data_IF_682709964984
#
_entry.id   IF_682709964984
#
_cell.length_a   1.000
_cell.length_b   1.000
_cell.length_c   1.000
_cell.angle_alpha   90.00
_cell.angle_beta   90.00
_cell.angle_gamma   90.00
#
_symmetry.space_group_name_H-M   'P 1'
#
loop_
_entity.id
_entity.type
_entity.pdbx_description
1 polymer ?
#
# COMPACT_ATOMS: atom_id res chain seq x y z
N UNK A 1 -5.38 -36.10 4.10
CA UNK A 1 -4.45 -35.92 3.04
C UNK A 1 -5.18 -34.86 2.24
N UNK A 2 -6.82 -34.25 2.60
CA UNK A 2 -7.62 -33.18 1.76
C UNK A 2 -7.61 -31.95 2.54
N UNK A 3 -7.48 -32.11 3.82
CA UNK A 3 -8.03 -31.10 4.88
C UNK A 3 -7.18 -29.88 4.69
N UNK A 4 -6.73 -29.78 4.65
CA UNK A 4 -5.04 -28.33 4.73
C UNK A 4 -5.47 -27.97 2.94
N UNK A 5 -5.79 -28.61 1.77
CA UNK A 5 -6.41 -27.90 0.35
C UNK A 5 -7.38 -27.47 0.54
N UNK A 6 -8.60 -28.16 0.76
CA UNK A 6 -9.96 -27.31 1.51
C UNK A 6 -9.98 -26.13 2.20
N UNK A 7 -9.28 -25.98 3.41
CA UNK A 7 -8.95 -24.87 4.38
C UNK A 7 -8.16 -23.92 3.44
N UNK A 8 -7.29 -23.91 2.83
CA UNK A 8 -6.21 -23.32 2.31
C UNK A 8 -7.42 -22.74 1.03
N UNK A 9 -7.96 -23.09 0.19
CA UNK A 9 -9.19 -22.96 -0.81
C UNK A 9 -9.97 -22.04 -0.12
N UNK A 10 -10.83 -22.58 0.64
CA UNK A 10 -11.90 -21.39 1.71
C UNK A 10 -10.83 -20.05 2.20
N UNK A 11 -9.92 -20.14 2.35
CA UNK A 11 -9.30 -18.91 3.40
C UNK A 11 -8.94 -18.20 2.19
N UNK A 12 -8.15 -18.89 1.04
CA UNK A 12 -7.97 -17.37 -0.54
C UNK A 12 -9.70 -17.18 -1.00
N UNK A 13 -10.22 -17.73 -0.97
CA UNK A 13 -11.65 -16.90 -1.60
C UNK A 13 -12.29 -16.36 -0.34
N UNK A 14 -12.06 -16.19 0.48
CA UNK A 14 -12.09 -15.35 1.85
C UNK A 14 -11.09 -14.27 1.72
N UNK A 15 -9.88 -14.48 1.18
CA UNK A 15 -8.95 -13.29 0.67
C UNK A 15 -9.46 -12.33 -0.35
N UNK A 16 -9.90 -13.12 -1.61
CA UNK A 16 -10.08 -12.80 -2.86
C UNK A 16 -11.92 -11.42 -2.30
N UNK A 17 -12.53 -11.85 -1.73
CA UNK A 17 -13.66 -11.20 -1.05
C UNK A 17 -13.29 -10.09 -0.36
N UNK A 18 -11.90 -10.43 1.04
CA UNK A 18 -11.62 -9.59 1.55
C UNK A 18 -10.79 -7.80 0.45
N UNK A 19 -10.10 -8.56 -0.41
CA UNK A 19 -9.63 -7.55 -1.32
C UNK A 19 -10.74 -6.95 -2.17
N UNK A 20 -11.69 -7.51 -2.44
CA UNK A 20 -12.64 -6.95 -3.46
C UNK A 20 -13.78 -5.82 -2.41
N UNK A 21 -13.86 -6.23 -1.62
CA UNK A 21 -14.81 -5.16 -0.21
C UNK A 21 -13.86 -3.87 -0.07
N UNK A 22 -12.41 -4.36 -0.36
CA UNK A 22 -11.34 -2.92 -0.38
C UNK A 22 -11.16 -2.19 -1.22
N UNK A 23 -11.30 -2.27 -2.59
CA UNK A 23 -11.30 -2.12 -3.89
C UNK A 23 -12.01 -0.59 -4.11
N UNK A 24 -11.35 0.17 -4.51
CA UNK A 24 -12.04 1.54 -4.33
C UNK A 24 -12.79 2.47 -3.26
N UNK A 25 -12.19 1.95 -1.79
CA UNK A 25 -11.99 2.92 -0.94
C UNK A 25 -11.04 3.55 -0.36
N UNK A 26 -11.16 4.63 -0.12
CA UNK A 26 -10.13 6.01 0.21
C UNK A 26 -9.62 5.54 1.43
N UNK A 27 -7.98 5.25 1.67
CA UNK A 27 -7.16 5.12 2.62
C UNK A 27 -7.31 6.34 3.78
N UNK A 28 -7.65 7.37 3.71
CA UNK A 28 -8.60 8.55 4.28
C UNK A 28 -9.43 8.10 5.44
N UNK A 29 -10.49 7.23 5.13
CA UNK A 29 -11.64 6.45 5.85
C UNK A 29 -10.66 5.95 7.29
N UNK A 30 -10.70 5.97 8.46
CA UNK A 30 -10.44 5.89 9.65
C UNK A 30 -10.82 4.65 10.12
N UNK A 31 -11.99 4.21 9.55
CA UNK A 31 -12.50 2.82 9.95
C UNK A 31 -13.71 2.30 8.67
N UNK A 32 -13.22 1.33 8.24
CA UNK A 32 -13.71 0.23 7.18
C UNK A 32 -14.49 -0.25 7.91
N UNK A 33 -15.93 -0.65 8.16
CA UNK A 33 -17.20 -1.32 8.35
C UNK A 33 -17.07 -2.52 7.37
N UNK A 34 -17.15 -3.55 7.88
CA UNK A 34 -17.65 -4.61 7.02
C UNK A 34 -18.37 -5.44 7.60
N UNK A 35 -19.41 -5.28 6.73
CA UNK A 35 -21.06 -5.51 7.30
C UNK A 35 -21.46 -6.68 6.46
N UNK A 36 -21.27 -7.70 7.01
CA UNK A 36 -21.80 -9.32 6.53
C UNK A 36 -22.46 -9.87 7.21
N UNK A 37 -23.43 -10.87 6.81
CA UNK A 37 -24.97 -11.54 7.27
C UNK A 37 -24.15 -12.56 8.37
N UNK A 38 -23.16 -12.47 8.47
CA UNK A 38 -22.42 -13.50 9.56
C UNK A 38 -21.32 -12.77 10.55
N UNK A 39 -21.13 -11.68 10.16
CA UNK A 39 -20.20 -11.36 11.07
C UNK A 39 -19.98 -9.43 10.65
N UNK A 40 -19.61 -9.01 11.89
CA UNK A 40 -19.59 -7.29 11.63
C UNK A 40 -18.23 -7.21 12.44
N UNK A 41 -17.24 -6.41 11.38
CA UNK A 41 -15.64 -6.29 12.30
C UNK A 41 -15.45 -4.75 11.80
N UNK A 42 -15.05 -4.15 12.83
CA UNK A 42 -14.45 -3.00 12.08
C UNK A 42 -12.68 -2.46 12.19
N UNK A 43 -12.46 -2.35 10.93
CA UNK A 43 -10.90 -2.58 10.86
C UNK A 43 -10.61 -1.23 10.76
N UNK A 44 -8.89 -0.67 10.82
CA UNK A 44 -8.69 0.34 11.22
C UNK A 44 -7.58 0.44 9.80
N UNK A 45 -7.80 1.32 8.96
CA UNK A 45 -7.45 1.32 6.84
C UNK A 45 -6.18 1.21 7.12
N UNK A 46 -5.11 1.77 8.21
CA UNK A 46 -3.65 1.01 8.74
C UNK A 46 -3.47 -0.31 8.67
N UNK A 47 -4.31 -1.09 9.26
CA UNK A 47 -4.23 -2.42 9.45
C UNK A 47 -4.98 -3.63 8.05
N UNK A 48 -5.17 -3.05 7.16
CA UNK A 48 -6.30 -4.05 5.94
C UNK A 48 -4.85 -4.48 5.02
N UNK A 49 -3.97 -3.74 4.77
CA UNK A 49 -2.28 -4.22 3.77
C UNK A 49 -2.16 -5.28 4.88
N UNK A 50 -1.47 -5.18 6.07
CA UNK A 50 -1.01 -6.00 6.97
C UNK A 50 -2.27 -7.00 7.09
N UNK A 51 -3.41 -7.39 6.83
CA UNK A 51 -4.41 -8.43 6.98
C UNK A 51 -4.26 -9.04 5.71
N UNK A 52 -4.21 -8.52 4.53
CA UNK A 52 -4.39 -9.00 3.51
C UNK A 52 -2.78 -9.39 3.11
N UNK A 53 -1.79 -8.99 3.48
CA UNK A 53 -0.56 -9.89 3.52
C UNK A 53 -0.41 -10.87 4.44
N UNK A 54 -1.00 -10.80 5.42
CA UNK A 54 -1.14 -11.93 6.31
C UNK A 54 -1.82 -13.21 5.67
N UNK A 55 -3.31 -12.81 5.21
CA UNK A 55 -4.54 -14.00 4.49
C UNK A 55 -3.27 -14.51 3.57
N UNK A 56 -2.52 -13.94 2.38
CA UNK A 56 -2.37 -14.27 1.29
C UNK A 56 -0.90 -15.57 2.30
N UNK A 57 -0.04 -14.70 2.86
CA UNK A 57 0.75 -16.16 3.76
C UNK A 57 0.24 -17.69 4.36
N UNK A 58 -0.89 -16.80 4.65
CA UNK A 58 -1.53 -17.98 5.41
C UNK A 58 -2.04 -18.82 4.13
N UNK A 59 -2.27 -18.56 3.20
CA UNK A 59 -2.82 -19.93 2.30
C UNK A 59 -1.63 -20.34 1.36
N UNK A 60 -0.50 -19.36 1.36
CA UNK A 60 0.43 -20.53 0.94
C UNK A 60 1.08 -21.10 1.92
N UNK A 61 1.44 -21.16 3.08
CA UNK A 61 1.47 -21.86 3.90
C UNK A 61 0.81 -23.10 4.36
N UNK A 62 -0.85 -22.74 4.56
CA UNK A 62 -1.46 -24.47 3.96
C UNK A 62 -1.65 -24.76 2.73
N UNK A 63 -0.99 -24.56 1.13
CA UNK A 63 -0.91 -25.15 0.08
C UNK A 63 0.22 -25.83 0.09
N UNK A 64 1.58 -25.32 1.30
CA UNK A 64 3.06 -25.73 0.88
C UNK A 64 2.82 -27.26 1.94
N UNK A 65 1.89 -26.82 2.99
CA UNK A 65 1.67 -28.38 4.16
C UNK A 65 0.70 -29.72 3.22
N UNK A 66 0.01 -29.01 2.07
CA UNK A 66 -1.04 -30.16 1.55
C UNK A 66 0.45 -30.77 0.27
N UNK A 67 1.04 -30.22 -0.47
CA UNK A 67 2.24 -30.73 -1.13
C UNK A 67 2.87 -31.60 -0.39
N UNK A 68 3.20 -31.04 0.90
CA UNK A 68 4.48 -31.64 1.61
C UNK A 68 3.93 -32.94 2.00
N UNK A 69 2.22 -33.47 2.48
CA UNK A 69 1.62 -34.45 3.26
C UNK A 69 2.16 -35.41 1.58
N UNK A 70 1.35 -35.10 0.38
CA UNK A 70 1.98 -35.75 -0.83
C UNK A 70 2.98 -36.01 -0.80
N UNK A 71 4.33 -35.15 -0.82
CA UNK A 71 5.44 -35.63 -1.14
C UNK A 71 6.07 -36.65 0.35
N UNK A 72 5.44 -37.16 1.49
CA UNK A 72 5.45 -37.56 2.56
C UNK A 72 5.28 -39.32 1.59
N UNK A 73 3.76 -39.33 1.46
CA UNK A 73 3.44 -40.61 1.25
C UNK A 73 4.08 -40.66 -0.47
N UNK A 74 4.68 -40.00 -1.21
CA UNK A 74 5.61 -40.45 -2.41
C UNK A 74 6.67 -41.37 -1.87
N UNK A 75 7.74 -40.52 -0.73
CA UNK A 75 8.55 -40.93 0.10
C UNK A 75 8.52 -42.48 0.08
N UNK A 76 7.44 -42.45 0.93
CA UNK A 76 6.90 -44.16 1.44
C UNK A 76 6.69 -44.83 0.62
N UNK A 77 5.84 -44.80 -0.56
CA UNK A 77 5.80 -45.67 -1.58
C UNK A 77 7.01 -46.03 -2.67
N UNK A 78 7.74 -44.96 -2.34
CA UNK A 78 9.28 -45.35 -3.04
C UNK A 78 10.07 -46.46 -1.94
N UNK A 79 10.37 -46.00 -0.87
CA UNK A 79 11.02 -46.81 0.04
C UNK A 79 10.53 -48.54 0.32
N UNK A 80 8.67 -48.34 -0.02
CA UNK A 80 8.53 -49.87 0.05
C UNK A 80 8.76 -50.39 -1.15
N UNK A 81 8.69 -49.73 -2.64
CA UNK A 81 8.99 -50.54 -3.60
C UNK A 81 10.48 -51.01 -4.14
N UNK A 82 11.06 -50.14 -3.67
CA UNK A 82 13.12 -50.70 -3.61
C UNK A 82 13.63 -50.55 -2.71
N UNK A 83 14.65 -51.19 -2.47
CA UNK A 83 15.64 -51.62 -1.28
C UNK A 83 16.51 -50.82 -1.89
N UNK A 84 16.47 -49.28 -0.55
CA UNK A 84 17.37 -48.36 -0.95
C UNK A 84 18.99 -48.64 0.17
N UNK A 85 20.33 -48.49 -0.46
CA UNK A 85 21.52 -48.77 0.54
C UNK A 85 21.63 -47.44 1.55
N UNK A 86 21.84 -47.55 2.48
CA UNK A 86 21.73 -46.31 3.81
C UNK A 86 22.16 -44.93 3.35
N UNK A 87 23.44 -45.06 2.53
CA UNK A 87 23.96 -43.30 1.88
C UNK A 87 23.44 -43.32 0.74
N UNK A 88 22.37 -43.76 0.37
CA UNK A 88 21.36 -43.36 -0.60
C UNK A 88 20.35 -42.38 0.08
N UNK A 89 19.74 -43.03 1.30
CA UNK A 89 18.65 -42.62 1.48
C UNK A 89 19.26 -41.26 2.09
N UNK A 90 19.85 -40.97 2.70
CA UNK A 90 20.43 -39.19 3.07
C UNK A 90 20.54 -38.57 2.09
N UNK A 91 20.87 -38.75 1.03
CA UNK A 91 20.66 -38.30 -0.18
C UNK A 91 19.09 -37.50 -0.58
N UNK A 92 18.37 -38.50 -0.59
CA UNK A 92 17.30 -38.50 -0.80
C UNK A 92 16.56 -37.46 0.00
N UNK A 93 16.74 -37.48 1.67
CA UNK A 93 16.51 -36.72 2.22
C UNK A 93 17.00 -34.80 1.80
N UNK A 94 18.02 -35.26 1.60
CA UNK A 94 18.73 -33.76 1.42
C UNK A 94 18.34 -32.76 0.16
N UNK A 95 17.21 -33.72 -0.68
CA UNK A 95 16.27 -33.31 -2.12
C UNK A 95 15.77 -32.11 -1.69
N UNK A 96 15.11 -31.89 -0.77
CA UNK A 96 14.11 -31.05 -0.23
C UNK A 96 15.00 -29.76 -0.11
N UNK A 97 16.72 -29.45 0.36
CA UNK A 97 17.27 -28.62 -0.09
C UNK A 97 18.12 -28.18 -1.21
N UNK A 98 18.46 -29.12 -1.96
CA UNK A 98 19.76 -29.42 -3.15
C UNK A 98 18.68 -30.62 -4.31
N UNK A 99 17.50 -29.97 -4.34
CA UNK A 99 16.80 -30.15 -5.64
C UNK A 99 17.67 -30.95 -7.11
N UNK A 100 18.65 -30.58 -7.13
CA UNK A 100 19.63 -30.67 -8.65
C UNK A 100 20.80 -31.38 -8.52
N UNK A 101 21.30 -32.25 -7.98
CA UNK A 101 22.00 -33.07 -7.64
C UNK A 101 21.64 -34.28 -9.03
N UNK A 102 22.37 -34.53 -9.96
CA UNK A 102 22.08 -35.52 -11.30
C UNK A 102 21.72 -37.15 -10.62
N UNK A 103 22.11 -37.87 -9.69
CA UNK A 103 22.11 -38.87 -9.20
C UNK A 103 20.78 -39.00 -8.67
N UNK A 104 19.92 -37.57 -8.02
CA UNK A 104 18.77 -38.33 -7.16
C UNK A 104 17.58 -37.91 -8.68
N UNK A 105 17.93 -37.81 -9.72
CA UNK A 105 17.01 -37.19 -10.67
C UNK A 105 16.83 -38.73 -11.05
N UNK A 106 17.71 -39.74 -11.58
CA UNK A 106 17.17 -41.29 -12.30
C UNK A 106 16.77 -42.03 -11.50
N UNK A 107 16.64 -42.09 -9.97
CA UNK A 107 16.39 -43.28 -9.18
C UNK A 107 14.85 -42.78 -8.51
N UNK A 108 14.20 -40.89 -8.57
CA UNK A 108 13.36 -39.97 -7.77
C UNK A 108 12.92 -39.43 -8.51
N UNK A 109 12.36 -39.15 -9.86
CA UNK A 109 12.18 -38.18 -10.61
C UNK A 109 10.99 -37.86 -10.11
N UNK A 110 10.10 -38.37 -9.69
CA UNK A 110 8.70 -38.30 -8.31
C UNK A 110 8.86 -37.01 -7.52
N UNK A 111 10.01 -37.70 -7.02
CA UNK A 111 10.21 -36.81 -5.74
C UNK A 111 10.87 -35.22 -5.84
N UNK A 112 11.92 -35.82 -6.97
CA UNK A 112 12.80 -34.35 -7.34
C UNK A 112 11.31 -33.26 -8.13
N UNK A 113 10.89 -33.68 -8.90
CA UNK A 113 9.49 -33.12 -9.16
C UNK A 113 8.36 -32.07 -8.44
N UNK A 114 7.72 -33.15 -7.53
CA UNK A 114 7.64 -32.83 -5.86
C UNK A 114 8.35 -31.76 -5.34
N UNK A 115 9.53 -31.72 -5.06
CA UNK A 115 10.27 -31.21 -4.33
C UNK A 115 10.30 -29.42 -5.21
N UNK A 116 10.55 -29.73 -6.64
CA UNK A 116 10.80 -28.41 -7.78
C UNK A 116 9.49 -27.93 -7.68
N UNK A 117 8.10 -28.38 -7.66
CA UNK A 117 6.93 -27.55 -7.58
C UNK A 117 6.57 -27.57 -5.94
N UNK A 118 7.13 -27.88 -5.15
CA UNK A 118 7.00 -27.19 -3.64
C UNK A 118 7.50 -25.98 -3.65
N UNK A 119 9.20 -25.70 -4.39
CA UNK A 119 9.95 -24.69 -4.28
C UNK A 119 9.38 -23.64 -4.99
N UNK A 120 8.92 -23.84 -6.56
CA UNK A 120 7.91 -23.10 -7.40
C UNK A 120 6.99 -22.19 -6.59
N UNK A 121 6.22 -23.12 -5.99
CA UNK A 121 4.88 -22.37 -5.48
C UNK A 121 5.00 -21.70 -4.37
N UNK A 122 5.88 -22.03 -3.56
CA UNK A 122 6.15 -21.31 -2.47
C UNK A 122 7.30 -19.85 -2.67
N UNK A 123 7.45 -19.48 -3.89
CA UNK A 123 8.03 -18.77 -4.90
C UNK A 123 6.86 -17.95 -5.55
N UNK A 124 6.10 -18.22 -6.16
CA UNK A 124 5.26 -17.94 -6.78
C UNK A 124 4.06 -16.97 -5.76
N UNK A 125 3.44 -17.97 -5.17
CA UNK A 125 2.80 -17.37 -3.96
C UNK A 125 3.17 -16.06 -3.21
N UNK A 126 4.38 -16.48 -2.65
CA UNK A 126 4.74 -15.31 -1.65
C UNK A 126 4.92 -14.11 -2.48
N UNK A 127 5.76 -13.97 -3.80
CA UNK A 127 5.89 -12.89 -4.95
C UNK A 127 5.15 -12.01 -4.92
N UNK A 128 3.69 -12.54 -5.72
CA UNK A 128 2.91 -12.07 -6.74
C UNK A 128 1.48 -12.10 -6.03
N UNK A 129 1.19 -12.75 -4.40
CA UNK A 129 -0.09 -12.81 -4.01
C UNK A 129 0.07 -11.46 -3.22
N UNK A 130 1.13 -11.22 -2.58
CA UNK A 130 1.60 -10.00 -1.62
C UNK A 130 1.17 -8.49 -2.38
N UNK A 131 1.62 -8.60 -3.76
CA UNK A 131 1.11 -6.86 -4.04
C UNK A 131 -0.34 -6.91 -5.11
N UNK A 132 -1.22 -7.84 -4.63
CA UNK A 132 -2.71 -7.90 -5.62
C UNK A 132 -3.77 -6.90 -4.58
N UNK A 133 -3.49 -6.48 -3.52
CA UNK A 133 -3.87 -5.02 -3.04
C UNK A 133 -2.67 -3.91 -3.32
N UNK A 134 -2.54 -3.64 -4.08
CA UNK A 134 -2.01 -2.46 -3.97
C UNK A 134 -2.63 -0.77 -4.31
N UNK A 135 -1.51 0.02 -3.37
CA UNK A 135 -2.43 1.46 -3.14
C UNK A 135 -2.00 2.72 -4.20
N UNK A 136 -2.46 3.38 -4.77
CA UNK A 136 -1.94 4.23 -5.65
C UNK A 136 -3.10 5.77 -6.01
N UNK A 137 -2.63 6.71 -6.41
CA UNK A 137 -3.05 7.73 -6.50
C UNK A 137 -4.47 7.81 -7.23
N UNK A 138 -5.58 8.39 -7.10
CA UNK A 138 -6.66 8.12 -7.81
C UNK A 138 -7.03 9.83 -7.68
N UNK A 139 -7.07 10.70 -9.11
CA UNK A 139 -7.61 11.82 -9.19
C UNK A 139 -9.40 11.82 -8.47
N UNK A 140 -10.00 12.53 -7.68
CA UNK A 140 -11.05 12.62 -6.80
C UNK A 140 -11.89 13.75 -7.44
N UNK A 141 -12.26 14.22 -8.06
CA UNK A 141 -12.86 15.50 -8.98
C UNK A 141 -14.42 15.18 -8.27
N UNK A 142 -14.70 16.24 -7.41
CA UNK A 142 -15.67 17.04 -6.52
C UNK A 142 -15.66 18.21 -6.19
N UNK A 143 -17.53 18.54 -6.32
CA UNK A 143 -17.46 20.32 -5.73
C UNK A 143 -16.45 20.65 -4.95
N UNK A 144 -15.62 21.62 -4.47
CA UNK A 144 -14.94 21.88 -3.31
C UNK A 144 -15.87 23.65 -3.21
N UNK A 145 -15.96 23.80 -2.11
CA UNK A 145 -16.24 25.41 -2.10
C UNK A 145 -15.04 26.12 -1.46
N UNK A 146 -14.47 26.43 -2.78
CA UNK A 146 -13.16 27.30 -2.68
C UNK A 146 -13.95 28.65 -2.66
N UNK A 147 -13.11 29.24 -1.29
CA UNK A 147 -13.42 30.91 -1.04
C UNK A 147 -12.06 31.65 -1.76
N UNK A 148 -12.56 32.52 -3.03
CA UNK A 148 -11.03 32.92 -3.46
C UNK A 148 -10.92 34.58 -2.65
N UNK A 149 -9.73 35.07 -2.80
CA UNK A 149 -9.44 36.07 -1.92
C UNK A 149 -9.35 37.22 -3.42
N UNK A 150 -10.44 38.29 -3.73
CA UNK A 150 -10.24 39.24 -4.75
C UNK A 150 -9.53 40.26 -4.30
N UNK A 151 -8.22 40.03 -5.25
CA UNK A 151 -7.02 40.95 -4.75
C UNK A 151 -7.23 42.29 -5.56
N UNK A 152 -8.42 42.18 -6.57
CA UNK A 152 -8.69 43.67 -7.48
C UNK A 152 -8.63 44.48 -6.58
N UNK A 153 -9.64 44.46 -5.53
CA UNK A 153 -9.93 45.21 -4.51
C UNK A 153 -9.31 45.55 -3.34
N UNK A 154 -8.44 44.55 -3.29
CA UNK A 154 -7.65 45.33 -2.50
C UNK A 154 -6.62 46.09 -1.95
N UNK A 155 -6.68 46.93 -1.31
CA UNK A 155 -5.41 48.09 -1.01
C UNK A 155 -4.22 47.37 -0.25
N UNK A 156 -2.97 47.46 -1.19
CA UNK A 156 -1.85 46.95 -0.58
C UNK A 156 -1.45 48.56 -0.02
N UNK A 157 -1.18 48.21 1.77
CA UNK A 157 -0.49 49.62 2.33
C UNK A 157 0.81 49.20 2.47
N UNK A 158 1.67 50.14 2.11
CA UNK A 158 3.25 49.79 2.72
C UNK A 158 3.48 51.19 3.74
N UNK A 159 4.55 50.37 4.25
CA UNK A 159 5.03 52.05 5.53
C UNK A 159 6.40 52.20 4.95
N UNK A 160 6.28 53.16 4.43
CA UNK A 160 7.90 53.90 4.08
C UNK A 160 7.75 54.29 2.73
N UNK A 161 8.68 54.74 2.13
CA UNK A 161 8.74 55.71 0.69
C UNK A 161 8.83 54.47 0.04
N UNK A 162 7.55 54.88 -0.98
CA UNK A 162 7.31 54.07 -2.35
C UNK A 162 8.63 53.86 -3.60
N UNK A 163 9.57 52.69 -3.45
CA UNK A 163 10.20 52.40 -4.32
C UNK A 163 9.29 51.92 -5.57
N UNK A 164 10.29 51.82 -6.85
CA UNK A 164 9.74 51.39 -8.18
C UNK A 164 9.22 50.05 -7.84
N UNK A 165 10.30 49.14 -7.33
CA UNK A 165 9.92 47.74 -7.37
C UNK A 165 8.59 47.16 -6.51
N UNK A 166 8.12 48.30 -5.48
CA UNK A 166 6.94 47.70 -4.96
C UNK A 166 5.79 48.66 -5.75
N UNK A 167 6.07 49.40 -6.17
CA UNK A 167 4.96 49.96 -7.52
C UNK A 167 4.43 49.16 -8.31
N UNK A 168 5.77 48.19 -9.22
CA UNK A 168 5.92 46.92 -9.65
C UNK A 168 4.78 46.01 -9.58
N UNK A 169 5.21 45.44 -8.00
CA UNK A 169 4.23 44.83 -7.33
C UNK A 169 3.03 45.52 -7.13
N UNK A 170 2.13 45.84 -6.80
CA UNK A 170 1.12 46.97 -6.55
C UNK A 170 0.53 46.71 -7.66
N UNK A 171 1.18 46.97 -8.83
CA UNK A 171 0.54 46.95 -10.42
C UNK A 171 0.48 46.01 -10.66
N UNK A 172 1.26 44.53 -10.17
CA UNK A 172 1.41 43.44 -11.05
C UNK A 172 0.18 42.71 -9.97
N UNK A 173 -0.32 43.12 -8.53
CA UNK A 173 -1.26 42.51 -8.03
C UNK A 173 -2.55 43.39 -8.36
N UNK A 174 -2.65 44.00 -8.83
CA UNK A 174 -4.02 45.25 -9.72
C UNK A 174 -5.08 45.66 -8.51
N UNK A 175 -3.88 45.93 -7.40
CA UNK A 175 -4.44 46.64 -6.53
C UNK A 175 -3.98 48.29 -6.39
N UNK A 176 -4.80 48.59 -5.68
CA UNK A 176 -4.38 50.76 -5.64
C UNK A 176 -3.39 50.44 -4.61
N UNK A 177 -1.67 51.31 -4.75
CA UNK A 177 -1.12 50.67 -3.40
C UNK A 177 -0.74 52.41 -2.37
N UNK A 178 -1.57 52.23 -1.74
CA UNK A 178 -1.24 53.53 -1.11
C UNK A 178 -0.11 53.28 0.31
N UNK A 179 0.55 54.61 -0.33
CA UNK A 179 1.82 54.68 0.93
C UNK A 179 1.71 55.99 1.89
N UNK A 180 1.91 54.71 3.04
CA UNK A 180 1.84 55.39 4.64
C UNK A 180 3.09 55.86 4.64
N UNK A 181 3.50 57.17 4.87
CA UNK A 181 4.67 57.53 5.42
C UNK A 181 4.12 58.26 6.86
N UNK A 182 3.89 56.90 8.18
CA UNK A 182 3.86 57.03 9.60
C UNK A 182 5.76 57.82 10.15
N UNK A 183 5.35 58.91 9.88
CA UNK A 183 7.04 59.15 10.89
C UNK A 183 6.57 59.86 12.43
N UNK A 184 5.21 59.43 12.99
CA UNK A 184 4.98 59.82 14.17
C UNK A 184 4.08 58.36 15.01
N UNK A 185 4.71 57.55 14.79
CA UNK A 185 4.31 56.09 15.78
C UNK A 185 2.56 56.33 15.88
N UNK A 186 1.75 57.30 15.41
CA UNK A 186 0.33 56.79 15.29
C UNK A 186 -0.51 55.83 14.55
N UNK A 187 -0.95 54.78 14.98
CA UNK A 187 -1.87 54.24 14.52
C UNK A 187 -2.29 54.41 13.62
N UNK A 188 -2.55 54.35 12.10
CA UNK A 188 -3.48 54.31 11.08
C UNK A 188 -4.66 53.25 11.53
N UNK A 189 -5.52 53.91 11.33
CA UNK A 189 -7.04 52.58 11.53
C UNK A 189 -7.24 51.89 9.89
N UNK A 190 -6.38 50.96 10.36
CA UNK A 190 -6.87 49.58 8.58
C UNK A 190 -8.54 50.04 8.81
N UNK A 191 -8.92 49.74 7.48
CA UNK A 191 -10.03 49.06 6.95
C UNK A 191 -9.89 47.68 7.10
N UNK A 192 -10.95 47.05 7.88
CA UNK A 192 -11.06 45.85 7.96
C UNK A 192 -10.77 45.58 6.85
N UNK A 193 -10.96 46.03 5.23
CA UNK A 193 -10.39 44.77 3.82
C UNK A 193 -8.96 45.15 3.55
N UNK A 194 -8.25 45.58 4.60
CA UNK A 194 -6.74 46.09 4.26
C UNK A 194 -6.04 44.97 4.52
N UNK A 195 -4.90 44.58 3.24
CA UNK A 195 -4.14 43.61 3.99
C UNK A 195 -2.45 43.85 4.52
N UNK A 196 -2.35 43.66 5.50
CA UNK A 196 -1.54 44.01 6.14
C UNK A 196 -0.58 42.68 6.38
N UNK A 197 0.86 42.99 5.01
CA UNK A 197 2.20 41.90 5.38
C UNK A 197 3.26 42.96 6.13
N UNK A 198 3.69 42.16 7.10
CA UNK A 198 5.09 42.22 7.81
C UNK A 198 5.64 41.54 7.11
N UNK A 199 7.30 41.67 6.55
CA UNK A 199 8.42 41.11 5.66
C UNK A 199 9.15 41.59 6.12
N UNK A 200 10.11 40.88 6.72
CA UNK A 200 11.86 41.37 7.06
C UNK A 200 12.12 41.40 5.90
N UNK A 201 11.95 41.64 4.89
CA UNK A 201 12.35 41.56 3.27
C UNK A 201 13.93 42.40 2.90
N UNK A 202 14.53 43.07 4.16
CA UNK A 202 15.05 44.03 3.76
C UNK A 202 15.39 44.95 5.02
N UNK A 203 16.63 45.46 5.21
CA UNK A 203 16.98 46.43 5.74
C UNK A 203 16.87 47.44 5.25
N UNK A 204 15.84 48.43 5.65
CA UNK A 204 15.67 49.94 5.30
C UNK A 204 16.22 50.93 6.28
N UNK A 205 16.83 51.70 5.15
CA UNK A 205 17.67 53.07 5.58
C UNK A 205 16.68 54.17 4.62
N UNK A 206 16.53 55.51 5.19
CA UNK A 206 16.10 56.48 4.52
C UNK A 206 16.45 56.47 3.42
N UNK A 207 17.01 56.37 2.60
CA UNK A 207 18.23 56.64 1.36
C UNK A 207 18.31 55.38 0.40
N UNK A 208 18.13 54.19 1.13
CA UNK A 208 18.37 52.89 0.70
C UNK A 208 17.70 51.66 1.34
N UNK A 209 16.78 50.96 0.13
CA UNK A 209 16.56 49.83 0.38
C UNK A 209 17.22 48.54 0.15
N UNK A 210 18.17 47.80 0.89
CA UNK A 210 18.77 46.78 0.50
C UNK A 210 18.04 45.46 0.68
N UNK A 211 17.60 44.20 -0.12
CA UNK A 211 17.10 42.97 -0.14
C UNK A 211 18.31 42.50 0.59
N UNK A 212 17.89 41.75 1.92
CA UNK A 212 18.89 41.05 2.21
C UNK A 212 18.52 39.12 2.47
N UNK A 213 19.46 39.20 0.62
CA UNK A 213 19.46 37.95 0.05
C UNK A 213 19.46 37.93 -0.75
N UNK A 214 20.08 36.80 -1.87
CA UNK A 214 19.45 36.49 -3.06
C UNK A 214 17.44 36.60 -3.39
N UNK A 215 17.51 37.03 -4.38
CA UNK A 215 15.93 37.02 -5.25
C UNK A 215 15.67 35.76 -5.29
N UNK A 216 16.25 35.01 -5.89
CA UNK A 216 15.94 33.28 -5.75
C UNK A 216 15.36 32.60 -4.59
N UNK A 217 15.75 33.05 -3.17
CA UNK A 217 15.19 32.22 -2.06
C UNK A 217 14.56 33.53 -1.44
N UNK A 218 14.23 34.76 -1.74
CA UNK A 218 13.42 36.01 -0.68
C UNK A 218 12.27 35.59 -1.61
N UNK A 219 11.84 35.39 -3.06
CA UNK A 219 10.41 35.10 -3.88
C UNK A 219 10.04 33.77 -3.25
N UNK A 220 9.88 32.66 -2.83
CA UNK A 220 9.31 31.96 -2.73
C UNK A 220 9.28 32.30 -1.03
N UNK A 221 9.81 32.78 0.18
CA UNK A 221 9.78 32.56 1.32
C UNK A 221 8.40 34.15 1.60
N UNK A 222 8.51 35.26 0.52
CA UNK A 222 7.21 35.81 0.72
C UNK A 222 6.42 35.08 -0.24
N UNK A 223 5.96 34.32 -1.16
CA UNK A 223 4.91 33.74 -1.48
C UNK A 223 4.53 32.82 -0.39
N UNK A 224 4.97 32.20 0.07
CA UNK A 224 5.16 31.04 1.61
C UNK A 224 4.41 32.09 2.45
N UNK A 225 4.63 33.17 2.94
CA UNK A 225 4.04 33.93 3.81
C UNK A 225 3.07 34.10 3.85
N UNK A 226 2.42 35.02 2.09
CA UNK A 226 1.30 35.59 1.36
C UNK A 226 0.52 34.46 1.42
N UNK A 227 0.63 33.25 1.22
CA UNK A 227 -0.29 32.45 1.10
C UNK A 227 -0.36 31.52 2.95
N UNK A 228 -0.02 31.97 4.01
CA UNK A 228 0.20 31.55 4.98
C UNK A 228 -0.57 32.56 5.70
N UNK A 229 -1.07 33.73 5.11
CA UNK A 229 -1.32 35.11 5.79
C UNK A 229 -3.03 34.61 5.17
N UNK A 230 -3.27 34.46 3.97
CA UNK A 230 -4.24 34.16 3.34
C UNK A 230 -5.01 33.24 4.29
N UNK A 231 -4.31 32.25 4.16
CA UNK A 231 -4.76 30.80 5.08
C UNK A 231 -5.61 31.02 6.21
N UNK A 232 -4.68 32.35 7.34
CA UNK A 232 -4.68 32.61 8.17
C UNK A 232 -6.12 33.51 8.64
N UNK A 233 -6.34 34.54 7.24
CA UNK A 233 -7.62 35.09 7.44
C UNK A 233 -8.93 34.34 7.32
N UNK A 234 -8.73 33.58 6.86
CA UNK A 234 -9.45 32.44 6.30
C UNK A 234 -10.24 31.99 7.58
N UNK A 235 -9.14 31.83 8.56
CA UNK A 235 -9.51 30.79 9.71
C UNK A 235 -9.69 31.60 10.92
N UNK A 236 -9.68 32.75 10.78
CA UNK A 236 -9.56 33.65 12.04
C UNK A 236 -11.04 34.88 11.84
N UNK A 237 -11.91 34.31 10.61
CA UNK A 237 -13.16 34.78 10.39
C UNK A 237 -13.87 33.66 11.19
N UNK A 238 -14.76 34.03 12.15
CA UNK A 238 -15.49 33.79 13.38
C UNK A 238 -16.94 33.28 12.71
N UNK A 239 -17.14 32.04 12.81
CA UNK A 239 -18.05 31.07 12.84
C UNK A 239 -19.52 31.57 12.15
N UNK A 240 -19.52 32.99 11.88
CA UNK A 240 -20.98 33.39 11.51
C UNK A 240 -21.13 33.85 9.96
N UNK A 241 -19.70 34.38 9.47
CA UNK A 241 -19.90 35.40 8.18
C UNK A 241 -18.74 35.24 7.49
N UNK A 242 -18.37 34.56 6.92
CA UNK A 242 -16.89 34.43 5.71
C UNK A 242 -17.78 35.56 4.50
N UNK A 243 -17.19 36.81 4.44
CA UNK A 243 -17.38 37.68 3.25
C UNK A 243 -16.68 37.51 1.73
N UNK A 244 -15.90 36.51 1.69
CA UNK A 244 -15.44 36.05 0.43
C UNK A 244 -16.50 35.65 -0.57
N UNK A 245 -16.88 36.17 -1.88
CA UNK A 245 -17.77 35.34 -2.25
C UNK A 245 -17.28 33.95 -2.74
N UNK A 246 -18.14 33.15 -2.79
CA UNK A 246 -17.84 31.91 -3.16
C UNK A 246 -18.02 31.34 -4.38
N UNK A 247 -17.24 30.66 -5.04
CA UNK A 247 -16.54 30.30 -6.36
C UNK A 247 -17.91 29.47 -6.50
N UNK A 248 -19.07 30.05 -7.82
CA UNK A 248 -19.70 28.96 -7.88
C UNK A 248 -19.02 28.41 -8.96
N UNK A 249 -18.84 26.85 -8.92
CA UNK A 249 -18.95 25.44 -9.72
C UNK A 249 -16.73 25.41 -9.56
N UNK A 250 -16.41 25.74 -8.53
CA UNK A 250 -15.49 25.59 -8.00
C UNK A 250 -14.97 23.54 -8.16
N UNK A 251 -14.27 23.33 -9.28
CA UNK A 251 -14.24 21.59 -9.28
C UNK A 251 -12.92 21.72 -8.38
N UNK A 252 -12.44 20.83 -7.41
CA UNK A 252 -11.03 20.52 -7.09
C UNK A 252 -10.67 18.99 -7.33
N UNK A 253 -9.79 18.86 -8.49
CA UNK A 253 -9.25 17.42 -8.03
C UNK A 253 -8.07 17.41 -7.14
N UNK A 254 -8.81 16.15 -6.08
CA UNK A 254 -8.04 15.87 -5.05
C UNK A 254 -7.16 15.00 -5.18
N UNK A 255 -5.87 14.52 -5.02
CA UNK A 255 -5.31 13.30 -5.16
C UNK A 255 -5.37 13.09 -4.04
N UNK A 256 -6.56 11.51 -4.18
CA UNK A 256 -6.72 10.61 -2.84
C UNK A 256 -5.84 9.42 -3.43
N UNK A 257 -5.48 8.78 -2.16
CA UNK A 257 -4.88 7.39 -2.15
C UNK A 257 -5.84 6.16 -2.27
N UNK A 258 -6.14 5.81 -3.50
CA UNK A 258 -7.58 4.28 -3.21
C UNK A 258 -6.75 2.78 -3.48
N UNK A 259 -7.29 2.24 -2.60
CA UNK A 259 -6.75 0.77 -2.80
C UNK A 259 -7.31 -0.11 -4.41
N UNK A 260 -6.48 -0.19 -5.35
CA UNK A 260 -6.45 -0.85 -6.64
C UNK A 260 -6.03 -1.73 -6.19
N UNK A 261 -7.11 -2.96 -6.61
CA UNK A 261 -7.48 -4.45 -6.65
C UNK A 261 -7.47 -4.93 -7.87
N UNK A 262 -5.95 -5.88 -8.65
CA UNK A 262 -6.04 -6.61 -9.97
C UNK A 262 -6.31 -7.80 -9.46
N UNK A 263 -8.25 -8.01 -9.99
CA UNK A 263 -9.08 -9.20 -9.85
C UNK A 263 -8.24 -10.36 -10.40
N UNK A 264 -8.18 -10.07 -12.29
CA UNK A 264 -7.82 -10.82 -12.74
C UNK A 264 -5.93 -11.91 -12.14
N UNK A 265 -4.91 -10.57 -11.92
CA UNK A 265 -4.11 -11.15 -11.40
C UNK A 265 -4.01 -12.03 -10.27
N UNK A 266 -4.48 -11.89 -9.07
CA UNK A 266 -5.17 -13.11 -8.06
C UNK A 266 -5.71 -14.14 -8.33
N UNK A 267 -7.07 -14.44 -9.43
CA UNK A 267 -7.35 -15.20 -9.81
C UNK A 267 -6.28 -16.38 -10.76
N UNK A 268 -5.54 -15.72 -11.30
CA UNK A 268 -4.91 -16.67 -12.24
C UNK A 268 -3.82 -17.16 -11.47
N UNK A 269 -3.21 -16.60 -10.28
CA UNK A 269 -2.00 -17.36 -9.54
C UNK A 269 -2.67 -17.85 -8.32
N UNK A 270 -3.72 -17.92 -7.99
CA UNK A 270 -4.88 -18.68 -7.00
C UNK A 270 -5.36 -19.88 -7.71
N UNK A 271 -5.61 -19.69 -9.18
CA UNK A 271 -5.81 -20.89 -9.75
C UNK A 271 -5.10 -21.87 -10.25
N UNK A 272 -4.16 -21.84 -10.28
CA UNK A 272 -3.00 -22.38 -10.53
C UNK A 272 -2.02 -22.88 -9.19
N UNK A 273 -2.22 -22.11 -8.29
CA UNK A 273 -2.49 -22.15 -6.78
C UNK A 273 -2.93 -23.50 -6.23
N UNK A 274 -4.44 -23.66 -7.05
CA UNK A 274 -5.24 -24.93 -6.56
C UNK A 274 -5.06 -25.91 -7.27
N UNK A 275 -4.32 -25.61 -8.40
CA UNK A 275 -4.42 -26.79 -9.69
C UNK A 275 -3.46 -27.78 -9.55
N UNK A 276 -2.03 -27.33 -8.95
CA UNK A 276 -0.96 -28.13 -8.83
C UNK A 276 -0.89 -29.18 -7.36
N UNK A 277 -1.53 -28.33 -6.45
CA UNK A 277 -1.95 -29.46 -4.76
C UNK A 277 -2.96 -29.67 -5.44
N UNK A 278 -4.00 -30.10 -6.27
CA UNK A 278 -5.10 -30.72 -6.63
C UNK A 278 -4.54 -32.14 -7.69
N UNK A 279 -3.78 -31.88 -8.51
CA UNK A 279 -3.01 -32.70 -9.29
C UNK A 279 -2.14 -34.01 -8.27
N UNK A 280 -1.40 -33.00 -7.52
CA UNK A 280 -0.46 -33.55 -6.31
C UNK A 280 -1.72 -34.30 -5.45
N UNK A 281 -2.61 -33.63 -5.28
CA UNK A 281 -3.83 -34.76 -4.16
C UNK A 281 -4.18 -36.14 -4.82
N UNK A 282 -4.45 -36.12 -5.80
CA UNK A 282 -4.84 -37.19 -6.82
C UNK A 282 -3.61 -38.04 -7.17
N UNK A 283 -2.58 -37.62 -7.45
CA UNK A 283 -1.45 -38.92 -7.44
C UNK A 283 -1.31 -39.44 -5.84
N UNK A 284 -1.22 -38.90 -4.86
CA UNK A 284 -0.95 -39.40 -3.23
C UNK A 284 -2.20 -40.19 -3.36
N UNK A 285 -3.85 -40.44 -3.58
CA UNK A 285 -4.93 -40.80 -3.04
C UNK A 285 -4.55 -41.82 -4.06
N UNK A 286 -3.56 -42.08 -5.53
CA UNK A 286 -3.89 -42.97 -6.12
C UNK A 286 -3.25 -43.94 -5.55
N UNK A 287 -1.82 -43.22 -5.10
CA UNK A 287 -0.58 -43.75 -4.25
C UNK A 287 -1.33 -44.99 -3.20
N UNK A 288 -2.23 -44.23 -2.24
CA UNK A 288 -2.88 -44.96 -1.28
C UNK A 288 -3.88 -46.16 -1.61
N UNK A 289 -4.80 -46.12 -2.86
CA UNK A 289 -5.11 -46.80 -3.57
C UNK A 289 -4.35 -47.90 -3.90
N UNK A 290 -3.27 -48.36 -4.38
CA UNK A 290 -2.28 -49.14 -4.63
C UNK A 290 -2.11 -49.76 -3.42
N UNK A 291 -1.85 -49.34 -2.08
CA UNK A 291 -1.94 -50.28 -1.25
C UNK A 291 -0.23 -50.18 -0.43
N UNK A 292 0.33 -48.96 -1.16
CA UNK A 292 1.59 -48.80 -1.14
C UNK A 292 2.01 -46.99 -0.02
N UNK A 293 0.52 -46.78 0.54
CA UNK A 293 0.30 -45.65 1.17
C UNK A 293 0.74 -45.90 2.82
N UNK A 294 1.99 -44.99 3.24
CA UNK A 294 1.79 -45.45 4.91
C UNK A 294 1.68 -44.20 5.49
N UNK A 295 1.46 -44.34 7.00
CA UNK A 295 1.35 -43.12 7.91
C UNK A 295 2.58 -42.87 8.42
N UNK A 296 3.14 -41.50 8.89
CA UNK A 296 4.64 -41.24 9.37
C UNK A 296 4.72 -41.80 10.42
N UNK A 297 4.12 -42.92 11.30
CA UNK A 297 4.26 -43.05 12.60
C UNK A 297 5.74 -43.86 12.99
N UNK A 298 6.31 -43.50 14.20
CA UNK A 298 7.90 -44.08 13.74
C UNK A 298 7.80 -45.56 14.28
N UNK A 299 6.29 -46.39 14.76
CA UNK A 299 6.24 -47.50 14.73
C UNK A 299 6.00 -48.12 13.34
N UNK A 300 5.28 -47.54 12.37
CA UNK A 300 4.89 -48.18 11.56
C UNK A 300 7.01 -48.05 10.52
N UNK A 301 7.20 -47.04 10.81
CA UNK A 301 8.73 -46.67 10.12
C UNK A 301 9.74 -47.83 10.52
N UNK A 302 9.63 -47.97 11.80
CA UNK A 302 10.54 -49.76 12.74
C UNK A 302 10.31 -50.78 12.01
N UNK A 303 8.74 -50.73 12.02
CA UNK A 303 8.03 -52.37 11.27
C UNK A 303 8.57 -52.82 9.73
N UNK A 304 8.30 -51.00 8.90
CA UNK A 304 8.84 -51.46 7.50
C UNK A 304 10.43 -51.98 6.90
N UNK A 305 11.08 -51.37 8.07
CA UNK A 305 12.54 -52.00 8.21
C UNK A 305 13.20 -52.92 8.78
N UNK A 306 12.08 -53.02 9.82
CA UNK A 306 12.53 -54.81 10.50
C UNK A 306 11.75 -55.89 10.04
N UNK A 307 10.69 -55.42 9.17
CA UNK A 307 9.94 -56.78 8.79
C UNK A 307 10.60 -57.42 7.35
N UNK A 308 11.79 -56.72 7.10
CA UNK A 308 12.43 -56.61 5.39
C UNK A 308 13.87 -57.39 5.61
N UNK A 309 14.64 -57.83 6.86
CA UNK A 309 15.33 -58.82 7.08
C UNK A 309 14.98 -59.97 7.79
#
# INVERSE_FOLDING_TARGET
MGGFLVIGTCVAIAHHFFCMRLSGRPTSVIKIEFTSSFINFTIDSIWALTIGNGLAWLVQFLFTLSIGEVMCQRFWHLLHAKSFDLEKVDDIYQIKTTFWKPSVWHHGTGLSILAATLLAMSATLGTFTSPALSVGPMLLNGPCNLTTVDLGRSELIVGGFATPAMQALGSALGGVLTVGTSTDGETHSTNEDTLVMYSPLGNYTVQSWAINGDLLTILPLLMRNINIGLLAKSVAANTASSTLPPVSDGHCSVETIVYKYNHLRLLIIYGVGILVPLICAVFGIHSIFTGKGGSMSFKSMMLAILNRG
#
